data_IF_281405514824
#
_entry.id   IF_281405514824
#
_cell.length_a   1.000
_cell.length_b   1.000
_cell.length_c   1.000
_cell.angle_alpha   90.00
_cell.angle_beta   90.00
_cell.angle_gamma   90.00
#
_symmetry.space_group_name_H-M   'P 1'
#
loop_
_entity.id
_entity.type
_entity.pdbx_description
1 polymer ?
#
# COMPACT_ATOMS: atom_id res chain seq x y z
N UNK A 1 -42.39 52.36 -39.39
CA UNK A 1 -43.47 52.50 -38.06
C UNK A 1 -43.13 50.70 -37.61
N UNK A 2 -42.55 50.60 -36.21
CA UNK A 2 -42.11 51.26 -34.95
C UNK A 2 -40.45 51.03 -34.94
N UNK A 3 -39.71 51.76 -34.89
CA UNK A 3 -38.58 51.73 -34.48
C UNK A 3 -38.80 50.98 -32.70
N UNK A 4 -37.63 49.96 -32.39
CA UNK A 4 -37.43 50.20 -30.76
C UNK A 4 -36.46 48.58 -30.96
N UNK A 5 -34.66 49.40 -30.83
CA UNK A 5 -34.65 49.83 -29.44
C UNK A 5 -33.41 48.62 -28.74
N UNK A 6 -32.13 48.59 -28.43
CA UNK A 6 -31.15 48.31 -27.72
C UNK A 6 -31.21 46.95 -26.88
N UNK A 7 -30.69 46.30 -26.80
CA UNK A 7 -30.03 45.54 -25.18
C UNK A 7 -28.85 45.18 -25.30
N UNK A 8 -27.88 45.70 -24.97
CA UNK A 8 -26.76 45.08 -24.80
C UNK A 8 -26.34 43.93 -23.46
N UNK A 9 -25.86 42.87 -23.95
CA UNK A 9 -26.18 41.91 -23.14
C UNK A 9 -24.37 41.38 -23.27
N UNK A 10 -23.50 42.21 -22.60
CA UNK A 10 -21.69 41.33 -22.04
C UNK A 10 -22.38 40.12 -21.33
N UNK A 11 -22.54 39.06 -21.30
CA UNK A 11 -22.20 38.08 -19.96
C UNK A 11 -20.92 37.77 -20.11
N UNK A 12 -20.64 37.73 -18.76
CA UNK A 12 -19.21 37.82 -18.27
C UNK A 12 -18.80 36.55 -17.83
N UNK A 13 -17.90 36.14 -18.96
CA UNK A 13 -17.11 34.47 -18.84
C UNK A 13 -16.65 34.42 -17.55
N UNK A 14 -16.94 34.49 -16.88
CA UNK A 14 -16.34 33.88 -15.37
C UNK A 14 -17.01 32.52 -14.93
N UNK A 15 -15.55 31.45 -15.30
CA UNK A 15 -15.33 30.44 -14.76
C UNK A 15 -14.87 29.75 -15.77
N UNK A 16 -13.21 29.40 -15.30
CA UNK A 16 -12.51 28.55 -15.59
C UNK A 16 -10.93 29.47 -14.91
N UNK A 17 -10.55 29.17 -13.79
CA UNK A 17 -9.79 29.23 -12.89
C UNK A 17 -9.60 27.82 -11.90
N UNK A 18 -9.20 26.49 -12.39
CA UNK A 18 -9.11 25.95 -11.70
C UNK A 18 -8.62 24.76 -11.71
N UNK A 19 -7.89 24.55 -13.36
CA UNK A 19 -7.33 23.42 -14.05
C UNK A 19 -5.65 23.85 -14.70
N UNK A 20 -5.06 24.80 -13.90
CA UNK A 20 -3.71 25.41 -14.51
C UNK A 20 -2.67 24.91 -13.29
N UNK A 21 -3.11 24.11 -12.31
CA UNK A 21 -2.08 23.71 -11.37
C UNK A 21 -1.54 21.84 -11.51
N UNK A 22 -2.30 21.27 -12.32
CA UNK A 22 -2.03 20.38 -12.04
C UNK A 22 -0.40 20.04 -12.91
N UNK A 23 0.48 20.82 -13.40
CA UNK A 23 1.44 20.52 -14.29
C UNK A 23 2.55 21.79 -13.95
N UNK A 24 2.73 21.71 -12.20
CA UNK A 24 3.70 22.46 -12.17
C UNK A 24 3.70 22.24 -10.55
N UNK A 25 5.12 22.32 -9.92
CA UNK A 25 5.30 22.52 -8.41
C UNK A 25 6.18 23.11 -7.69
N UNK A 26 6.61 23.36 -7.30
CA UNK A 26 7.66 23.97 -6.09
C UNK A 26 8.37 23.36 -5.15
N UNK A 27 10.07 23.00 -5.40
CA UNK A 27 10.52 21.55 -4.90
C UNK A 27 11.50 22.57 -3.83
N UNK A 28 11.78 22.80 -2.91
CA UNK A 28 12.74 23.42 -2.02
C UNK A 28 14.09 21.75 -1.90
N UNK A 29 15.11 23.27 -2.53
CA UNK A 29 16.23 21.96 -2.87
C UNK A 29 17.54 22.93 -1.77
N UNK A 30 18.18 21.86 -0.91
CA UNK A 30 19.09 22.60 0.29
C UNK A 30 20.24 23.19 -0.72
N UNK A 31 20.71 24.36 -0.45
CA UNK A 31 22.45 24.28 -1.22
C UNK A 31 23.31 23.63 -1.28
N UNK A 32 23.10 22.78 -0.14
CA UNK A 32 24.39 21.52 -0.23
C UNK A 32 23.78 20.31 -1.01
N UNK A 33 22.66 20.11 -1.19
CA UNK A 33 22.55 19.37 -3.05
C UNK A 33 22.53 19.59 -3.56
N UNK A 34 22.47 21.25 -4.34
CA UNK A 34 22.24 21.93 -5.23
C UNK A 34 23.67 21.79 -5.91
N UNK A 35 24.73 21.84 -4.86
CA UNK A 35 26.10 22.15 -5.62
C UNK A 35 26.62 20.63 -5.67
N UNK A 36 25.83 19.58 -5.72
CA UNK A 36 26.44 18.31 -6.04
C UNK A 36 26.07 18.04 -7.43
N UNK A 37 24.81 19.00 -7.91
CA UNK A 37 24.30 18.62 -9.25
C UNK A 37 23.87 17.43 -10.00
N UNK A 38 23.53 17.06 -8.63
CA UNK A 38 22.65 16.14 -8.83
C UNK A 38 20.70 16.13 -9.09
N UNK A 39 20.64 17.89 -8.18
CA UNK A 39 19.03 18.29 -9.50
C UNK A 39 18.88 18.37 -10.78
N UNK A 40 19.79 18.98 -11.36
CA UNK A 40 20.37 19.54 -12.69
C UNK A 40 20.39 18.09 -13.37
N UNK A 41 20.46 17.16 -12.73
CA UNK A 41 20.71 15.74 -13.60
C UNK A 41 19.25 15.01 -13.43
N UNK A 42 18.43 15.07 -12.29
CA UNK A 42 17.32 14.54 -11.86
C UNK A 42 16.26 14.91 -12.14
N UNK A 43 15.52 16.94 -12.33
CA UNK A 43 14.48 17.34 -12.67
C UNK A 43 14.42 17.31 -13.79
N UNK A 44 15.46 17.30 -15.26
CA UNK A 44 15.10 17.36 -16.57
C UNK A 44 14.20 15.57 -16.68
N UNK A 45 14.68 15.01 -16.32
CA UNK A 45 14.45 13.44 -17.06
C UNK A 45 13.00 13.42 -16.01
N UNK A 46 12.39 13.40 -15.15
CA UNK A 46 11.15 13.49 -14.40
C UNK A 46 10.15 14.35 -15.34
N UNK A 47 10.57 15.95 -15.51
CA UNK A 47 10.04 16.73 -16.76
C UNK A 47 9.85 15.81 -17.79
N UNK A 48 10.52 15.39 -18.57
CA UNK A 48 10.69 15.19 -20.12
C UNK A 48 9.68 13.78 -19.86
N UNK A 49 9.76 13.14 -19.30
CA UNK A 49 8.33 12.00 -18.71
C UNK A 49 7.05 11.86 -18.73
N UNK A 50 6.84 13.31 -17.82
CA UNK A 50 6.08 13.02 -16.93
C UNK A 50 5.04 14.73 -17.25
N UNK A 51 5.58 15.62 -18.43
CA UNK A 51 5.20 17.02 -18.47
C UNK A 51 5.18 17.64 -17.69
N UNK A 52 5.51 17.35 -16.66
CA UNK A 52 5.36 18.41 -15.20
C UNK A 52 6.41 19.37 -14.93
N UNK A 53 6.15 20.66 -15.10
CA UNK A 53 7.34 21.67 -14.25
C UNK A 53 7.86 21.46 -12.79
N UNK A 54 9.37 21.79 -12.95
CA UNK A 54 9.74 21.48 -11.74
C UNK A 54 10.44 22.77 -11.37
N UNK A 55 9.61 23.86 -9.93
CA UNK A 55 10.64 24.90 -9.60
C UNK A 55 11.14 24.76 -8.52
N UNK A 56 12.41 24.95 -8.77
CA UNK A 56 13.12 24.88 -7.38
C UNK A 56 13.50 26.31 -6.67
N UNK A 57 12.80 26.32 -5.57
CA UNK A 57 13.38 27.07 -4.30
C UNK A 57 14.05 27.13 -3.67
N UNK A 58 14.37 28.35 -2.82
CA UNK A 58 15.07 28.19 -1.74
C UNK A 58 14.69 28.02 -0.10
N UNK A 59 15.75 27.76 0.99
CA UNK A 59 14.59 28.26 2.58
C UNK A 59 13.98 29.30 2.64
N UNK A 60 12.71 29.34 2.73
CA UNK A 60 11.97 30.25 3.24
C UNK A 60 11.02 30.84 2.31
N UNK A 61 11.02 30.12 1.43
CA UNK A 61 10.30 30.53 -0.24
C UNK A 61 9.22 29.01 0.44
N UNK A 62 7.39 28.99 -0.02
CA UNK A 62 6.54 28.24 0.16
C UNK A 62 6.83 26.95 -0.73
N UNK A 63 7.39 25.98 -0.52
CA UNK A 63 7.14 24.80 -1.03
C UNK A 63 6.12 23.88 -1.24
N UNK A 64 5.60 23.10 -2.17
CA UNK A 64 5.05 21.95 -1.92
C UNK A 64 5.71 20.66 -1.45
N UNK A 65 7.19 20.18 -2.25
CA UNK A 65 7.87 19.42 -1.22
C UNK A 65 9.22 20.10 -0.91
N UNK A 66 9.74 18.85 0.07
CA UNK A 66 11.19 19.62 0.75
C UNK A 66 11.91 17.92 0.44
N UNK A 67 13.18 18.87 -0.37
CA UNK A 67 14.51 17.73 0.38
C UNK A 67 15.30 18.43 1.58
N UNK A 68 15.70 17.38 2.36
CA UNK A 68 16.17 17.30 3.76
C UNK A 68 16.98 16.07 4.13
N UNK A 69 17.90 16.41 5.83
CA UNK A 69 18.46 15.58 5.86
C UNK A 69 18.34 15.54 7.24
N UNK A 70 17.08 16.00 7.93
CA UNK A 70 17.27 16.14 8.87
C UNK A 70 15.37 15.25 9.54
N UNK A 71 15.84 13.40 8.83
CA UNK A 71 14.70 12.46 8.71
C UNK A 71 13.02 12.88 8.82
N UNK A 72 13.22 14.08 7.89
CA UNK A 72 11.61 14.85 8.10
C UNK A 72 11.37 13.53 6.35
N UNK A 73 10.13 13.19 6.61
CA UNK A 73 9.41 12.15 4.98
C UNK A 73 10.29 10.81 5.20
N UNK A 74 9.94 11.18 3.69
CA UNK A 74 10.18 8.95 3.04
C UNK A 74 11.56 9.50 2.52
N UNK A 75 12.59 8.56 2.87
CA UNK A 75 14.22 8.63 2.85
C UNK A 75 14.38 8.32 1.10
N UNK A 76 14.71 9.13 0.23
CA UNK A 76 14.42 8.56 -1.20
C UNK A 76 15.66 8.79 -2.21
N UNK A 77 17.12 8.72 -1.41
CA UNK A 77 18.44 8.56 -1.35
C UNK A 77 19.51 8.62 -0.53
N UNK A 78 20.80 8.17 -0.43
CA UNK A 78 21.81 8.66 0.54
C UNK A 78 22.81 9.44 -0.64
N UNK A 79 23.29 10.16 -0.17
CA UNK A 79 24.27 10.63 -1.11
C UNK A 79 25.52 10.88 0.33
N UNK A 80 26.70 11.64 -0.43
CA UNK A 80 28.32 11.40 0.48
C UNK A 80 28.04 11.45 2.02
N UNK A 81 27.36 12.88 2.24
CA UNK A 81 27.26 13.49 3.22
C UNK A 81 26.03 12.85 4.42
N UNK A 82 25.14 12.21 3.76
CA UNK A 82 23.59 11.97 4.58
C UNK A 82 22.64 11.13 3.64
N UNK A 83 22.07 10.90 4.49
CA UNK A 83 20.72 10.38 4.11
C UNK A 83 19.83 11.32 3.57
N UNK A 84 18.79 11.60 2.68
CA UNK A 84 17.70 12.49 2.07
C UNK A 84 16.46 11.89 1.88
N UNK A 85 15.62 12.92 2.45
CA UNK A 85 14.28 12.78 2.48
C UNK A 85 13.40 13.46 1.52
N UNK A 86 12.34 13.71 1.64
CA UNK A 86 11.47 13.99 0.66
C UNK A 86 10.03 14.46 1.86
N UNK A 87 10.23 15.33 2.24
CA UNK A 87 8.68 16.33 2.98
C UNK A 87 7.72 16.37 1.94
N UNK A 88 6.54 15.94 2.07
CA UNK A 88 5.42 16.13 1.87
C UNK A 88 4.69 17.27 2.48
N UNK A 89 5.17 18.91 1.67
CA UNK A 89 4.34 20.03 2.78
C UNK A 89 3.18 20.16 2.15
N UNK A 90 2.55 20.22 1.03
CA UNK A 90 1.73 20.10 0.50
C UNK A 90 1.53 19.35 -0.80
N UNK A 91 0.87 18.27 -0.27
CA UNK A 91 -0.14 17.06 -1.52
C UNK A 91 -0.74 18.14 -2.64
N UNK A 92 -0.23 17.66 -4.01
CA UNK A 92 -0.68 18.02 -5.47
C UNK A 92 -0.98 17.34 -6.20
N UNK A 93 -1.73 17.09 -7.33
CA UNK A 93 -1.58 16.17 -8.45
C UNK A 93 -0.29 16.07 -9.01
N UNK A 94 0.62 17.51 -9.52
CA UNK A 94 1.54 17.41 -9.99
C UNK A 94 3.01 17.09 -8.46
N UNK A 95 2.75 17.41 -7.67
CA UNK A 95 3.69 16.76 -6.32
C UNK A 95 3.94 15.70 -6.25
N UNK A 96 2.55 14.45 -6.10
CA UNK A 96 2.45 13.53 -5.64
C UNK A 96 2.79 12.67 -7.22
N UNK A 97 2.49 13.23 -8.23
CA UNK A 97 3.50 12.36 -9.12
C UNK A 97 5.26 12.40 -9.42
N UNK A 98 5.62 13.16 -8.70
CA UNK A 98 6.73 13.26 -8.52
C UNK A 98 7.22 12.51 -7.44
N UNK A 99 6.95 12.42 -6.33
CA UNK A 99 7.21 11.57 -5.20
C UNK A 99 6.86 9.67 -5.61
N UNK A 100 6.22 9.50 -6.56
CA UNK A 100 5.97 7.97 -7.18
C UNK A 100 7.02 7.68 -8.24
N UNK A 101 7.15 9.10 -9.01
CA UNK A 101 8.18 8.89 -10.15
C UNK A 101 9.75 8.59 -9.13
N UNK A 102 10.14 9.24 -8.29
CA UNK A 102 11.02 9.05 -7.63
C UNK A 102 11.53 7.86 -7.01
N UNK A 103 10.79 7.53 -6.42
CA UNK A 103 10.65 5.61 -5.62
C UNK A 103 10.58 4.74 -6.73
N UNK A 104 10.36 5.22 -7.74
CA UNK A 104 10.16 3.98 -8.81
C UNK A 104 11.42 3.37 -9.45
N UNK A 105 11.30 2.27 -10.32
CA UNK A 105 12.95 2.27 -10.63
C UNK A 105 13.52 3.45 -12.17
N UNK A 106 12.57 4.03 -12.32
CA UNK A 106 13.10 5.60 -13.48
C UNK A 106 13.92 6.29 -12.65
N UNK A 107 12.98 6.80 -11.36
CA UNK A 107 13.76 7.54 -10.57
C UNK A 107 15.26 6.91 -9.71
N UNK A 108 14.69 5.46 -9.44
CA UNK A 108 15.67 5.11 -8.70
C UNK A 108 17.34 4.92 -9.65
N UNK A 109 17.19 4.81 -10.95
CA UNK A 109 18.40 4.15 -11.94
C UNK A 109 18.57 6.11 -12.12
N UNK A 110 17.85 7.18 -12.40
CA UNK A 110 18.45 8.44 -12.54
C UNK A 110 18.91 9.25 -11.17
N UNK A 111 18.69 8.69 -10.46
CA UNK A 111 19.24 8.60 -8.78
C UNK A 111 20.91 7.68 -8.73
N UNK A 112 20.86 6.76 -9.14
CA UNK A 112 22.40 5.65 -8.98
C UNK A 112 22.51 6.05 -10.35
N UNK A 113 22.55 6.43 -11.64
CA UNK A 113 22.81 6.54 -12.83
C UNK A 113 23.68 7.82 -12.76
N UNK A 114 23.59 8.88 -11.65
CA UNK A 114 24.42 10.41 -11.66
C UNK A 114 25.87 10.11 -11.38
N UNK A 115 26.83 10.38 -12.13
CA UNK A 115 27.77 10.33 -11.92
C UNK A 115 28.73 11.83 -12.35
N UNK A 116 29.07 12.45 -11.48
CA UNK A 116 29.68 13.56 -10.72
C UNK A 116 31.61 13.70 -11.14
N UNK A 117 31.77 14.19 -11.38
CA UNK A 117 33.47 14.47 -11.79
C UNK A 117 34.36 13.78 -10.41
N UNK A 118 33.56 15.05 -9.66
CA UNK A 118 34.17 14.89 -8.10
C UNK A 118 34.06 13.29 -7.53
N UNK A 119 33.11 12.31 -7.77
CA UNK A 119 33.22 11.19 -7.25
C UNK A 119 31.95 11.50 -6.19
N UNK A 120 30.87 12.09 -6.25
CA UNK A 120 30.02 12.25 -5.65
C UNK A 120 28.68 11.30 -5.53
N UNK A 121 28.77 10.21 -5.19
CA UNK A 121 28.12 8.94 -5.27
C UNK A 121 26.83 8.93 -4.58
N UNK A 122 25.39 8.67 -5.40
CA UNK A 122 24.37 8.40 -4.54
C UNK A 122 23.79 7.63 -4.91
N UNK A 123 23.26 6.51 -3.68
CA UNK A 123 22.79 5.37 -3.54
C UNK A 123 21.70 5.57 -3.87
N UNK A 124 20.65 4.12 -3.82
CA UNK A 124 18.81 4.21 -3.32
C UNK A 124 19.30 3.51 -1.75
N UNK A 125 17.90 4.28 -0.72
CA UNK A 125 18.30 3.93 0.35
C UNK A 125 18.14 2.14 0.75
N UNK A 126 19.07 2.15 1.82
CA UNK A 126 18.76 1.18 1.97
C UNK A 126 17.48 1.21 2.99
N UNK A 127 16.46 0.58 2.67
CA UNK A 127 15.34 0.20 3.24
C UNK A 127 15.11 -0.92 4.25
N UNK A 128 15.65 -0.96 5.08
CA UNK A 128 15.30 -1.25 6.20
C UNK A 128 14.00 -2.30 6.02
N UNK A 129 14.03 -3.14 5.27
CA UNK A 129 13.14 -4.31 5.23
C UNK A 129 12.06 -4.72 6.64
N UNK A 130 11.11 -3.96 7.02
CA UNK A 130 10.56 -3.67 7.68
C UNK A 130 9.76 -5.02 8.05
N UNK A 131 11.17 -5.57 8.84
CA UNK A 131 10.58 -7.30 9.62
C UNK A 131 9.04 -6.80 9.76
N UNK A 132 8.23 -7.02 9.65
CA UNK A 132 6.15 -6.79 10.43
C UNK A 132 6.95 -8.09 11.87
N UNK A 133 7.25 -7.30 12.49
CA UNK A 133 7.16 -7.98 14.09
C UNK A 133 6.49 -9.14 14.07
N UNK A 134 7.16 -9.84 14.66
CA UNK A 134 6.53 -11.22 14.33
C UNK A 134 4.97 -11.00 15.32
N UNK A 135 3.60 -11.22 14.54
CA UNK A 135 2.54 -11.62 15.07
C UNK A 135 2.38 -12.52 16.07
N UNK A 136 2.81 -12.09 17.37
CA UNK A 136 2.32 -13.18 18.42
C UNK A 136 1.33 -13.47 19.13
N UNK A 137 0.83 -14.91 18.33
CA UNK A 137 -1.04 -15.24 18.93
C UNK A 137 -0.27 -16.03 20.13
N UNK A 138 -1.07 -15.81 21.57
CA UNK A 138 -1.23 -16.51 22.73
C UNK A 138 -2.29 -18.21 22.15
N UNK A 139 -1.72 -19.28 21.50
CA UNK A 139 -2.20 -20.54 21.38
C UNK A 139 -1.31 -21.72 21.10
N UNK A 140 -1.76 -23.19 21.20
CA UNK A 140 -0.82 -24.24 20.75
C UNK A 140 -1.48 -24.24 19.49
N UNK A 141 -0.31 -23.57 18.89
CA UNK A 141 -0.03 -23.86 17.30
C UNK A 141 -0.04 -25.65 16.77
N UNK A 142 0.14 -26.27 17.28
CA UNK A 142 0.30 -28.01 17.11
C UNK A 142 -0.70 -28.16 17.09
N UNK A 143 -1.85 -27.86 17.71
CA UNK A 143 -3.34 -28.25 18.31
C UNK A 143 -4.13 -27.44 17.32
N UNK A 144 -3.61 -26.05 17.07
CA UNK A 144 -4.16 -25.71 15.60
C UNK A 144 -3.86 -26.01 14.16
N UNK A 145 -3.33 -26.31 13.80
CA UNK A 145 -2.81 -27.13 12.53
C UNK A 145 -3.66 -28.15 12.89
N UNK A 146 -3.95 -29.42 13.37
CA UNK A 146 -5.26 -30.47 13.74
C UNK A 146 -5.86 -29.79 14.17
N UNK A 147 -6.40 -28.84 14.18
CA UNK A 147 -7.85 -28.26 13.90
C UNK A 147 -8.25 -27.68 12.89
N UNK A 148 -7.75 -27.00 12.61
CA UNK A 148 -7.50 -26.33 11.08
C UNK A 148 -7.73 -27.33 10.11
N UNK A 149 -6.76 -28.71 10.23
CA UNK A 149 -7.01 -29.86 8.84
C UNK A 149 -8.42 -30.85 9.12
N UNK A 150 -8.94 -30.68 10.35
CA UNK A 150 -10.20 -31.05 10.48
C UNK A 150 -11.48 -30.55 10.25
N UNK A 151 -11.80 -29.16 10.74
CA UNK A 151 -12.69 -28.15 10.53
C UNK A 151 -12.53 -27.39 8.91
N UNK A 152 -11.32 -27.27 8.87
CA UNK A 152 -11.01 -26.14 7.34
C UNK A 152 -10.71 -27.08 6.12
N UNK A 153 -9.72 -28.22 6.55
CA UNK A 153 -9.21 -28.75 5.38
C UNK A 153 -10.06 -29.86 4.47
N UNK A 154 -11.25 -29.68 4.30
CA UNK A 154 -12.13 -30.12 3.37
C UNK A 154 -12.43 -28.98 2.07
N UNK A 155 -12.61 -28.19 2.60
CA UNK A 155 -12.63 -26.96 1.65
C UNK A 155 -11.06 -25.91 1.06
N UNK A 156 -10.33 -25.75 2.33
CA UNK A 156 -9.34 -25.10 2.22
C UNK A 156 -7.89 -26.04 2.33
N UNK A 157 -6.87 -25.87 1.45
CA UNK A 157 -5.55 -26.33 1.37
C UNK A 157 -4.94 -25.74 2.55
N UNK A 158 -4.93 -26.11 3.86
CA UNK A 158 -4.14 -26.06 5.32
C UNK A 158 -2.67 -26.11 4.89
N UNK A 159 -2.43 -26.82 4.63
CA UNK A 159 -0.98 -27.19 4.02
C UNK A 159 -0.24 -28.56 3.56
N UNK A 160 1.08 -28.89 3.41
CA UNK A 160 1.24 -29.99 2.26
C UNK A 160 0.48 -31.29 2.64
N UNK A 161 -0.15 -31.68 3.89
CA UNK A 161 -0.71 -32.78 4.37
C UNK A 161 -2.40 -32.85 3.55
N UNK A 162 -2.75 -32.00 2.83
CA UNK A 162 -4.06 -31.90 2.49
C UNK A 162 -4.30 -31.32 0.92
N UNK A 163 -2.71 -30.88 0.34
CA UNK A 163 -2.66 -30.36 -0.65
C UNK A 163 -4.10 -30.83 -1.83
N UNK A 164 -3.80 -32.17 -1.83
CA UNK A 164 -4.56 -32.82 -3.03
C UNK A 164 -5.80 -32.98 -2.57
N UNK A 165 -6.25 -32.74 -1.40
CA UNK A 165 -7.76 -32.95 -0.84
C UNK A 165 -8.91 -32.53 -0.40
N UNK A 166 -8.38 -30.81 -0.54
CA UNK A 166 -9.49 -30.10 -0.59
C UNK A 166 -9.63 -29.66 -2.15
N UNK A 167 -11.47 -28.90 -2.30
CA UNK A 167 -12.18 -29.02 -3.15
C UNK A 167 -11.31 -28.11 -3.86
N UNK A 168 -10.26 -27.41 -4.29
CA UNK A 168 -9.69 -26.37 -5.14
C UNK A 168 -10.24 -25.46 -5.32
N UNK A 169 -11.71 -25.11 -5.26
CA UNK A 169 -12.64 -23.71 -5.68
C UNK A 169 -12.64 -23.18 -4.68
N UNK A 170 -11.63 -23.31 -3.60
CA UNK A 170 -11.36 -22.06 -2.09
C UNK A 170 -9.77 -21.49 -2.23
N UNK A 171 -9.41 -20.65 -1.73
CA UNK A 171 -8.51 -20.23 -1.50
C UNK A 171 -7.23 -21.02 -0.73
N UNK A 172 -6.18 -21.57 -0.51
CA UNK A 172 -5.00 -21.97 0.19
C UNK A 172 -4.81 -20.95 1.71
N UNK A 173 -4.53 -22.05 2.73
CA UNK A 173 -4.48 -21.12 3.73
C UNK A 173 -2.91 -19.84 3.37
N UNK A 174 -1.92 -20.43 2.76
CA UNK A 174 -0.64 -19.78 2.83
C UNK A 174 -1.49 -18.62 1.72
N UNK A 175 -2.42 -19.02 0.41
CA UNK A 175 -2.78 -17.91 -0.38
C UNK A 175 -3.42 -16.81 0.24
N UNK A 176 -4.31 -16.94 1.46
CA UNK A 176 -5.19 -16.06 2.55
C UNK A 176 -3.80 -15.54 3.52
N UNK A 177 -3.34 -16.02 3.70
CA UNK A 177 -1.91 -15.14 4.59
C UNK A 177 -0.73 -14.31 3.92
N UNK A 178 -1.33 -14.45 2.58
CA UNK A 178 -0.98 -13.33 1.47
C UNK A 178 -1.09 -11.77 1.36
N UNK A 179 -2.32 -11.73 1.77
CA UNK A 179 -3.29 -10.80 1.59
C UNK A 179 -3.18 -9.78 2.56
N UNK A 180 -3.39 -8.41 2.03
CA UNK A 180 -3.00 -7.00 3.80
C UNK A 180 -4.09 -7.74 4.90
N UNK A 181 -5.62 -7.92 4.71
CA UNK A 181 -6.21 -8.22 5.80
C UNK A 181 -6.57 -9.61 6.03
N UNK A 182 -5.18 -10.30 5.83
CA UNK A 182 -5.68 -11.81 6.14
C UNK A 182 -6.02 -11.87 7.72
N UNK A 183 -5.21 -11.18 8.99
CA UNK A 183 -5.69 -11.30 9.86
C UNK A 183 -7.44 -11.31 10.52
N UNK A 184 -7.59 -10.17 9.71
CA UNK A 184 -9.06 -10.04 10.09
C UNK A 184 -10.25 -11.27 9.51
N UNK A 185 -9.15 -11.87 8.10
CA UNK A 185 -10.44 -12.71 7.35
C UNK A 185 -10.16 -14.47 8.15
N UNK A 186 -9.17 -14.33 8.98
CA UNK A 186 -8.75 -15.66 9.76
C UNK A 186 -9.84 -15.24 11.09
N UNK A 187 -9.40 -14.50 11.53
CA UNK A 187 -10.32 -13.92 13.17
C UNK A 187 -11.79 -13.88 12.73
N UNK A 188 -12.44 -13.21 11.53
CA UNK A 188 -13.71 -13.18 11.51
C UNK A 188 -14.54 -14.34 10.57
N UNK A 189 -13.69 -15.37 10.80
CA UNK A 189 -13.96 -16.33 9.52
C UNK A 189 -15.36 -16.64 9.51
N UNK A 190 -16.09 -16.73 10.79
CA UNK A 190 -17.34 -17.62 11.04
C UNK A 190 -18.51 -16.58 10.71
N UNK A 191 -18.21 -15.25 10.28
CA UNK A 191 -19.38 -14.13 10.34
C UNK A 191 -18.75 -13.91 8.36
N UNK A 192 -17.72 -14.49 8.09
CA UNK A 192 -17.76 -13.72 6.19
C UNK A 192 -18.12 -14.74 5.38
N UNK A 193 -18.53 -15.01 4.69
CA UNK A 193 -19.74 -15.62 3.59
C UNK A 193 -18.52 -16.13 3.10
N UNK A 194 -18.51 -17.70 2.80
CA UNK A 194 -20.16 -18.55 3.42
C UNK A 194 -20.52 -18.77 4.58
N UNK A 195 -19.02 -18.82 5.71
CA UNK A 195 -18.75 -19.54 7.02
C UNK A 195 -20.28 -19.35 7.68
N UNK A 196 -20.48 -18.43 8.06
CA UNK A 196 -22.23 -18.48 8.95
C UNK A 196 -22.92 -19.27 8.23
N UNK A 197 -23.30 -19.53 7.56
CA UNK A 197 -24.09 -20.77 7.06
C UNK A 197 -23.75 -22.31 7.74
N UNK A 198 -22.61 -22.70 8.02
CA UNK A 198 -22.12 -24.06 8.45
C UNK A 198 -21.20 -23.76 9.93
N UNK A 199 -20.97 -22.44 10.82
CA UNK A 199 -20.00 -22.55 11.64
C UNK A 199 -21.04 -22.08 13.01
N UNK A 200 -20.61 -23.18 13.89
CA UNK A 200 -20.70 -22.47 15.53
C UNK A 200 -19.51 -22.40 16.15
N UNK A 201 -19.25 -21.34 16.91
CA UNK A 201 -18.32 -21.12 17.82
C UNK A 201 -18.68 -20.93 19.51
N UNK A 202 -18.25 -21.67 20.05
CA UNK A 202 -19.16 -21.85 21.67
C UNK A 202 -18.64 -19.84 22.00
N UNK A 203 -19.83 -19.73 22.62
CA UNK A 203 -19.23 -18.32 23.27
C UNK A 203 -19.18 -17.16 22.57
N UNK A 204 -19.41 -17.19 21.00
CA UNK A 204 -19.38 -16.31 20.18
C UNK A 204 -20.18 -16.43 18.88
N UNK A 205 -20.84 -17.41 18.14
CA UNK A 205 -22.06 -17.64 17.63
C UNK A 205 -23.57 -17.10 17.76
N UNK A 206 -23.87 -16.68 17.10
CA UNK A 206 -25.54 -17.06 17.93
C UNK A 206 -25.86 -18.63 16.75
N UNK A 207 -27.14 -19.55 17.73
CA UNK A 207 -27.52 -20.58 17.32
C UNK A 207 -27.97 -20.62 15.61
N UNK A 208 -27.89 -21.25 14.97
CA UNK A 208 -28.37 -21.39 13.72
C UNK A 208 -30.03 -21.17 13.95
N UNK A 209 -30.84 -20.54 12.85
CA UNK A 209 -31.77 -20.02 12.73
C UNK A 209 -32.96 -21.20 12.70
N UNK A 210 -33.87 -21.63 13.27
CA UNK A 210 -34.09 -22.77 13.02
C UNK A 210 -35.23 -22.99 11.36
N UNK A 211 -35.58 -21.63 11.30
CA UNK A 211 -36.29 -21.44 9.98
C UNK A 211 -35.38 -21.46 8.98
N UNK A 212 -33.66 -21.24 8.98
CA UNK A 212 -32.85 -21.52 8.12
C UNK A 212 -31.49 -22.68 8.77
N UNK A 213 -31.89 -23.63 8.87
CA UNK A 213 -30.45 -24.62 9.05
C UNK A 213 -29.37 -24.78 8.28
N UNK A 214 -28.45 -25.23 8.88
CA UNK A 214 -27.01 -25.59 8.38
C UNK A 214 -27.40 -25.89 7.01
N UNK A 215 -26.63 -25.77 5.56
CA UNK A 215 -26.81 -26.79 5.10
C UNK A 215 -25.99 -27.94 4.38
N UNK A 216 -25.51 -27.96 5.51
CA UNK A 216 -23.99 -29.04 5.80
C UNK A 216 -24.23 -29.55 7.24
N UNK A 217 -23.27 -30.53 7.88
CA UNK A 217 -22.99 -30.83 9.04
C UNK A 217 -22.32 -30.01 9.60
N UNK A 218 -22.81 -28.97 10.57
CA UNK A 218 -22.11 -28.23 10.90
C UNK A 218 -20.68 -28.04 11.75
N UNK A 219 -19.52 -27.25 11.51
CA UNK A 219 -18.34 -27.82 12.01
C UNK A 219 -18.35 -26.37 13.53
N UNK A 220 -18.28 -27.22 14.39
CA UNK A 220 -18.10 -26.43 15.68
C UNK A 220 -16.51 -26.42 16.46
N UNK A 221 -16.66 -25.48 17.15
CA UNK A 221 -15.32 -25.43 17.89
C UNK A 221 -15.35 -24.49 19.10
N UNK A 222 -14.85 -24.43 20.32
CA UNK A 222 -14.58 -23.48 21.25
C UNK A 222 -14.00 -22.14 21.00
N UNK A 223 -14.25 -21.30 21.67
CA UNK A 223 -12.90 -19.88 21.52
C UNK A 223 -11.45 -20.32 21.80
N UNK A 224 -11.19 -21.53 22.59
CA UNK A 224 -9.75 -21.78 22.97
C UNK A 224 -9.50 -22.49 21.58
N UNK A 225 -9.96 -23.47 20.98
CA UNK A 225 -9.88 -24.04 19.08
C UNK A 225 -9.72 -22.94 18.17
N UNK A 226 -10.43 -21.81 18.33
CA UNK A 226 -10.14 -20.29 17.71
C UNK A 226 -9.14 -20.00 17.52
N UNK A 227 -8.16 -20.13 19.07
CA UNK A 227 -7.47 -19.51 19.64
C UNK A 227 -6.04 -19.91 19.09
N UNK A 228 -6.04 -21.34 19.26
CA UNK A 228 -5.13 -22.32 18.37
C UNK A 228 -4.73 -22.47 16.77
N UNK A 229 -6.19 -22.35 16.61
CA UNK A 229 -5.88 -22.03 14.85
C UNK A 229 -5.67 -20.82 14.10
N UNK A 230 -5.70 -19.60 15.16
CA UNK A 230 -5.39 -18.21 14.94
C UNK A 230 -3.38 -18.28 15.01
N UNK A 231 -2.82 -18.94 16.51
CA UNK A 231 -1.65 -19.27 16.58
C UNK A 231 -1.41 -20.02 15.57
N UNK A 232 -1.62 -21.18 14.83
CA UNK A 232 -0.99 -21.78 14.08
C UNK A 232 -0.82 -21.02 12.59
N UNK A 233 -1.96 -20.35 12.14
CA UNK A 233 -1.96 -19.64 10.96
C UNK A 233 -0.68 -18.45 10.81
N UNK A 234 -0.99 -17.99 11.85
CA UNK A 234 0.89 -17.13 12.05
C UNK A 234 1.76 -17.58 11.39
N UNK A 235 2.23 -18.56 11.99
CA UNK A 235 3.38 -19.75 11.27
C UNK A 235 3.28 -19.74 9.99
N UNK A 236 2.38 -19.98 9.17
CA UNK A 236 2.25 -20.25 7.69
C UNK A 236 2.93 -19.35 6.63
N UNK A 237 3.79 -19.26 5.89
CA UNK A 237 4.37 -18.97 5.28
C UNK A 237 3.62 -18.55 3.96
N UNK A 238 3.53 -16.91 4.00
CA UNK A 238 2.29 -16.56 2.53
C UNK A 238 2.72 -17.00 1.35
N UNK A 239 2.15 -17.29 0.62
CA UNK A 239 2.62 -17.52 -0.59
C UNK A 239 3.20 -16.72 -1.30
N UNK A 240 3.80 -17.15 -2.28
CA UNK A 240 4.94 -16.14 -3.35
C UNK A 240 3.61 -15.82 -4.31
N UNK A 241 3.05 -14.33 -4.40
CA UNK A 241 2.20 -13.93 -5.58
C UNK A 241 2.66 -13.59 -6.76
N UNK A 242 4.33 -13.65 -6.70
CA UNK A 242 4.85 -12.43 -7.55
C UNK A 242 3.88 -11.00 -7.29
N UNK A 243 4.02 -10.12 -8.63
CA UNK A 243 2.97 -9.05 -8.45
C UNK A 243 1.89 -8.80 -7.15
N UNK A 244 1.43 -8.15 -6.49
CA UNK A 244 0.70 -7.92 -5.83
C UNK A 244 -0.75 -7.99 -6.33
N UNK A 245 -1.50 -9.00 -5.76
CA UNK A 245 -2.74 -9.30 -5.67
C UNK A 245 -3.71 -7.79 -6.11
N UNK A 246 -4.55 -7.15 -7.11
CA UNK A 246 -5.27 -6.37 -7.06
C UNK A 246 -6.65 -7.02 -6.12
N UNK A 247 -7.16 -6.16 -5.32
CA UNK A 247 -8.35 -6.79 -4.65
C UNK A 247 -9.29 -6.21 -5.64
N UNK A 248 -10.46 -7.53 -5.77
CA UNK A 248 -11.73 -6.72 -6.89
C UNK A 248 -12.70 -6.52 -5.67
#
# INVERSE_FOLDING_TARGET
MRILWCTFGIWLSMVNLAHADDKTFRLLVPDTLEKTGLPDHLLPRFSLKTSVKVSRVTSGEPAELELNTDNRGTAVFEGPAATWYLDVVQSTPAADRFVEWLVSDAGGRAITGYQPDDGAMFTLPVVAEVEDAPVIRDGDAVAGERLSLVHCGRCHVVNEKNRMKAIGSTPSFALIRALDNWEFRFEAFYALKPHPAFTQVDGITQPFDPARPSPIEPMRMSGQDLDAILAYVVTIEPADLGAPLQTQ
#
